data_IF_571233637254
#
_entry.id   IF_571233637254
#
_cell.length_a   1.000
_cell.length_b   1.000
_cell.length_c   1.000
_cell.angle_alpha   90.00
_cell.angle_beta   90.00
_cell.angle_gamma   90.00
#
_symmetry.space_group_name_H-M   'P 1'
#
loop_
_entity.id
_entity.type
_entity.pdbx_description
1 polymer ?
#
# COMPACT_ATOMS: atom_id res chain seq x y z
N UNK A 1 14.39 -12.27 -50.32
CA UNK A 1 13.43 -13.21 -49.46
C UNK A 1 13.75 -13.83 -48.30
N UNK A 2 14.81 -14.23 -48.14
CA UNK A 2 15.59 -14.68 -47.14
C UNK A 2 15.43 -13.48 -46.03
N UNK A 3 16.24 -12.20 -46.09
CA UNK A 3 16.48 -10.95 -45.56
C UNK A 3 15.44 -10.23 -45.35
N UNK A 4 14.13 -10.29 -46.01
CA UNK A 4 13.19 -9.51 -45.41
C UNK A 4 12.30 -10.44 -44.65
N UNK A 5 12.49 -11.66 -44.77
CA UNK A 5 12.11 -13.02 -43.35
C UNK A 5 12.16 -12.42 -41.92
N UNK A 6 13.97 -12.20 -42.47
CA UNK A 6 14.97 -11.71 -41.00
C UNK A 6 14.45 -10.36 -40.71
N UNK A 7 14.26 -9.58 -41.33
CA UNK A 7 13.66 -7.98 -40.59
C UNK A 7 12.42 -8.07 -40.17
N UNK A 8 11.63 -8.93 -40.46
CA UNK A 8 10.01 -8.88 -40.10
C UNK A 8 10.38 -9.56 -38.74
N UNK A 9 11.26 -10.49 -38.67
CA UNK A 9 11.74 -11.60 -36.97
C UNK A 9 11.77 -10.21 -35.94
N UNK A 10 13.34 -9.46 -36.65
CA UNK A 10 13.78 -8.43 -35.40
C UNK A 10 12.91 -7.14 -35.18
N UNK A 11 11.79 -6.56 -36.18
CA UNK A 11 10.73 -5.92 -36.03
C UNK A 11 9.54 -6.39 -35.02
N UNK A 12 9.76 -7.79 -35.24
CA UNK A 12 8.46 -8.59 -33.79
C UNK A 12 9.09 -8.38 -32.91
N UNK A 13 10.63 -8.68 -32.66
CA UNK A 13 11.33 -8.65 -31.78
C UNK A 13 11.28 -7.46 -30.57
N UNK A 14 11.62 -6.22 -31.43
CA UNK A 14 11.43 -5.29 -30.97
C UNK A 14 10.33 -4.39 -30.27
N UNK A 15 9.01 -5.18 -30.83
CA UNK A 15 7.87 -4.59 -30.13
C UNK A 15 7.53 -5.27 -28.59
N UNK A 16 8.53 -6.44 -28.38
CA UNK A 16 8.01 -7.49 -27.09
C UNK A 16 8.86 -6.71 -25.88
N UNK A 17 9.89 -5.58 -25.88
CA UNK A 17 10.47 -5.45 -25.23
C UNK A 17 9.69 -4.04 -24.31
N UNK A 18 8.44 -3.44 -24.76
CA UNK A 18 7.83 -2.60 -24.52
C UNK A 18 6.93 -2.82 -23.19
N UNK A 19 6.53 -4.19 -22.74
CA UNK A 19 5.74 -4.60 -21.50
C UNK A 19 6.42 -4.48 -20.05
N UNK A 20 6.72 -2.85 -19.82
CA UNK A 20 7.20 -2.17 -18.80
C UNK A 20 5.89 -1.44 -18.66
N UNK A 21 4.34 -1.79 -18.37
CA UNK A 21 3.27 -1.31 -18.12
C UNK A 21 2.76 -1.81 -16.05
N UNK A 22 3.19 -2.34 -15.89
CA UNK A 22 2.65 -2.84 -14.78
C UNK A 22 4.01 -2.38 -13.82
N UNK A 23 3.52 -1.46 -13.33
CA UNK A 23 3.66 -0.49 -11.91
C UNK A 23 2.98 -0.72 -11.31
N UNK A 24 2.64 -1.98 -10.86
CA UNK A 24 1.30 -1.55 -9.13
C UNK A 24 1.76 -0.65 -8.07
N UNK A 25 0.94 0.23 -7.72
CA UNK A 25 1.02 0.87 -6.55
C UNK A 25 1.43 0.06 -5.70
N UNK A 26 3.11 0.60 -5.14
CA UNK A 26 3.70 -0.63 -3.83
C UNK A 26 2.56 -0.76 -2.70
N UNK A 27 2.20 -1.53 -2.18
CA UNK A 27 1.46 -1.55 -1.42
C UNK A 27 2.68 -1.04 0.03
N UNK A 28 2.44 0.01 0.49
CA UNK A 28 3.01 0.46 2.01
C UNK A 28 2.53 -0.86 3.17
N UNK A 29 3.95 -1.39 3.74
CA UNK A 29 3.99 -1.98 4.31
C UNK A 29 3.40 -1.71 5.40
N UNK A 30 3.47 -0.43 5.58
CA UNK A 30 2.35 0.05 7.16
C UNK A 30 1.09 1.23 6.50
N UNK A 31 0.14 0.72 6.15
CA UNK A 31 -0.83 1.27 5.57
C UNK A 31 -1.05 2.68 6.27
N UNK A 32 -0.86 4.09 6.04
CA UNK A 32 -1.47 5.04 6.44
C UNK A 32 -2.74 5.36 6.31
N UNK A 33 -3.71 5.85 7.70
CA UNK A 33 -5.39 6.10 7.67
C UNK A 33 -5.33 7.63 8.10
N UNK A 34 -6.57 7.92 7.60
CA UNK A 34 -6.69 9.44 7.87
C UNK A 34 -8.24 9.52 8.03
N UNK A 35 -8.87 10.02 9.80
CA UNK A 35 -10.22 9.99 9.13
C UNK A 35 -10.45 11.73 9.81
N UNK A 36 -11.15 11.97 9.28
CA UNK A 36 -11.48 14.14 9.54
C UNK A 36 -13.42 13.39 9.08
N UNK A 37 -13.87 14.41 10.60
CA UNK A 37 -14.92 14.32 10.88
C UNK A 37 -15.03 15.57 11.45
N UNK A 38 -16.36 16.54 11.16
CA UNK A 38 -16.68 17.74 11.31
C UNK A 38 -17.80 17.35 12.13
N UNK A 39 -17.91 18.21 13.58
CA UNK A 39 -19.18 18.48 14.46
C UNK A 39 -19.07 19.20 15.24
N UNK A 40 -20.34 20.04 14.34
CA UNK A 40 -21.09 21.48 14.79
C UNK A 40 -19.61 22.54 14.18
N UNK A 41 -18.92 23.32 14.78
CA UNK A 41 -17.73 24.30 14.85
C UNK A 41 -16.34 23.63 14.68
N UNK A 42 -16.45 22.58 15.16
CA UNK A 42 -14.88 21.67 15.51
C UNK A 42 -14.49 20.66 14.18
N UNK A 43 -13.36 20.31 13.77
CA UNK A 43 -12.82 19.46 13.29
C UNK A 43 -12.48 18.36 14.05
N UNK A 44 -12.54 16.98 14.21
CA UNK A 44 -11.88 15.92 14.86
C UNK A 44 -10.98 15.17 13.65
N UNK A 45 -9.88 15.35 13.96
CA UNK A 45 -9.11 14.77 12.71
C UNK A 45 -8.79 13.40 13.64
N UNK A 46 -8.45 11.92 13.69
CA UNK A 46 -7.45 10.78 13.63
C UNK A 46 -6.61 10.54 12.43
N UNK A 47 -5.40 10.68 12.48
CA UNK A 47 -4.46 10.40 11.79
C UNK A 47 -3.62 9.47 12.46
N UNK A 48 -3.43 8.14 12.06
CA UNK A 48 -2.75 7.26 12.28
C UNK A 48 -2.14 5.95 11.44
N UNK A 49 -1.04 5.79 12.01
CA UNK A 49 -0.45 4.53 10.91
C UNK A 49 -1.40 2.84 11.62
N UNK A 50 -1.56 2.31 10.52
CA UNK A 50 -1.42 0.75 11.14
C UNK A 50 -0.04 -0.20 11.02
N UNK A 51 0.59 -0.16 11.68
CA UNK A 51 1.92 -1.22 11.36
C UNK A 51 1.39 -2.47 11.35
N UNK A 52 1.97 -2.87 10.25
CA UNK A 52 1.66 -4.89 10.10
C UNK A 52 2.16 -5.51 10.97
N UNK A 53 1.24 -6.21 11.82
CA UNK A 53 1.74 -7.15 13.10
C UNK A 53 2.39 -7.85 12.24
N UNK A 54 3.49 -8.35 11.59
CA UNK A 54 4.13 -9.35 11.33
C UNK A 54 4.57 -10.33 11.89
N UNK A 55 3.54 -10.79 12.74
CA UNK A 55 3.73 -11.91 13.63
C UNK A 55 4.82 -11.82 14.84
N UNK A 56 4.73 -10.60 15.06
CA UNK A 56 5.45 -10.36 16.28
C UNK A 56 4.28 -9.89 17.49
N UNK A 57 4.84 -10.26 18.36
CA UNK A 57 3.96 -10.37 19.78
C UNK A 57 3.99 -8.29 20.25
N UNK A 58 3.05 -7.97 19.76
CA UNK A 58 2.72 -6.70 20.27
C UNK A 58 2.06 -6.82 21.95
N UNK A 59 0.91 -6.99 21.76
CA UNK A 59 0.14 -6.95 22.81
C UNK A 59 0.83 -7.88 24.03
N UNK A 60 1.13 -7.25 25.68
CA UNK A 60 1.75 -8.13 26.27
C UNK A 60 3.20 -7.87 26.85
N UNK A 61 3.64 -7.37 25.45
CA UNK A 61 5.10 -6.55 25.43
C UNK A 61 5.61 -5.35 25.39
N UNK A 62 4.94 -5.16 23.78
CA UNK A 62 5.31 -3.41 23.94
C UNK A 62 4.36 -2.88 24.35
N UNK A 63 3.22 -3.39 24.22
CA UNK A 63 1.93 -2.58 24.90
C UNK A 63 1.36 -3.48 25.97
N UNK A 64 1.10 -3.39 27.08
CA UNK A 64 0.41 -3.88 28.16
C UNK A 64 -0.72 -3.92 28.01
N UNK A 65 -1.35 -5.30 28.37
CA UNK A 65 -2.84 -5.91 28.38
C UNK A 65 -3.67 -4.86 28.91
N UNK A 66 -5.08 -4.19 28.50
CA UNK A 66 -5.78 -2.98 29.72
C UNK A 66 -5.47 -1.29 29.42
N UNK A 67 -4.41 -1.45 28.54
CA UNK A 67 -3.92 -0.10 27.83
C UNK A 67 -4.44 0.57 26.66
N UNK A 68 -5.94 -0.32 26.20
CA UNK A 68 -6.57 -0.10 24.90
C UNK A 68 -7.62 0.57 25.33
N UNK A 69 -8.02 1.16 26.21
CA UNK A 69 -9.10 1.47 26.59
C UNK A 69 -8.64 2.79 26.82
N UNK A 70 -9.21 3.74 25.69
CA UNK A 70 -9.00 5.29 25.61
C UNK A 70 -10.24 6.09 25.77
N UNK A 71 -11.31 5.30 26.34
CA UNK A 71 -12.61 6.56 26.87
C UNK A 71 -13.49 6.56 25.72
N UNK A 72 -12.93 6.50 24.48
CA UNK A 72 -13.69 7.05 23.20
C UNK A 72 -14.94 6.10 22.93
N UNK A 73 -16.21 6.28 23.41
CA UNK A 73 -17.08 5.81 23.66
C UNK A 73 -17.71 4.44 24.31
N UNK A 74 -18.81 4.92 25.45
CA UNK A 74 -19.59 3.84 25.98
C UNK A 74 -20.68 3.74 25.00
#
# INVERSE_FOLDING_TARGET
>A
MKFDKLFLIILFLSFAVTIYAQNLPQIMVSPHAKIIQEVGLSEITIDYNRPAVKGREIWGKLVPYGMTNLGFGT
#
